data_IF_005935837970
#
_entry.id   IF_005935837970
#
_cell.length_a   1.000
_cell.length_b   1.000
_cell.length_c   1.000
_cell.angle_alpha   90.00
_cell.angle_beta   90.00
_cell.angle_gamma   90.00
#
_symmetry.space_group_name_H-M   'P 1'
#
loop_
_entity.id
_entity.type
_entity.pdbx_description
1 polymer ?
#
# COMPACT_ATOMS: atom_id res chain seq x y z
N UNK A 1 -37.82 3.03 -36.82
CA UNK A 1 -37.36 1.83 -35.32
C UNK A 1 -36.28 2.33 -34.56
N UNK A 2 -36.58 3.33 -33.27
CA UNK A 2 -36.16 3.69 -32.36
C UNK A 2 -35.29 3.47 -31.30
N UNK A 3 -34.23 3.14 -30.91
CA UNK A 3 -33.44 2.48 -30.14
C UNK A 3 -33.25 3.10 -29.07
N UNK A 4 -34.19 2.66 -27.74
CA UNK A 4 -34.07 2.46 -26.28
C UNK A 4 -33.00 2.38 -25.50
N UNK A 5 -32.34 3.22 -24.87
CA UNK A 5 -31.31 3.56 -24.12
C UNK A 5 -31.88 3.11 -22.95
N UNK A 6 -31.41 2.60 -21.87
CA UNK A 6 -31.75 2.47 -20.67
C UNK A 6 -31.12 3.31 -19.58
N UNK A 7 -32.44 4.07 -18.95
CA UNK A 7 -31.96 5.00 -17.91
C UNK A 7 -32.02 4.38 -16.53
N UNK A 8 -30.72 4.16 -16.16
CA UNK A 8 -30.26 3.70 -14.47
C UNK A 8 -31.05 4.88 -13.91
N UNK A 9 -32.50 4.31 -13.16
CA UNK A 9 -33.01 5.03 -11.92
C UNK A 9 -32.69 4.29 -10.71
N UNK A 10 -31.56 5.22 -10.00
CA UNK A 10 -30.99 4.76 -8.90
C UNK A 10 -32.04 5.03 -7.75
N UNK A 11 -33.07 4.65 -7.40
CA UNK A 11 -33.99 4.68 -6.60
C UNK A 11 -32.98 3.82 -5.13
N UNK A 12 -32.39 4.46 -4.17
CA UNK A 12 -31.77 3.82 -3.09
C UNK A 12 -31.98 5.37 -1.60
N UNK A 13 -32.57 5.74 -1.13
CA UNK A 13 -32.56 6.39 -0.28
C UNK A 13 -31.41 6.16 1.25
N UNK A 14 -30.28 6.19 0.94
CA UNK A 14 -29.10 6.55 1.78
C UNK A 14 -28.82 7.75 2.48
N UNK A 15 -29.85 8.29 2.96
CA UNK A 15 -29.17 10.05 3.67
C UNK A 15 -28.92 9.74 5.01
N UNK A 16 -27.87 9.74 5.01
CA UNK A 16 -27.19 9.69 6.50
C UNK A 16 -27.88 10.95 7.02
N UNK A 17 -28.47 11.27 8.09
CA UNK A 17 -28.78 12.04 9.03
C UNK A 17 -27.34 12.45 9.89
N UNK A 18 -26.77 13.28 9.59
CA UNK A 18 -26.22 14.15 10.47
C UNK A 18 -26.70 14.99 11.66
N UNK A 19 -27.01 14.58 12.74
CA UNK A 19 -27.58 14.95 13.70
C UNK A 19 -26.26 16.02 14.05
N UNK A 20 -26.43 17.22 13.80
CA UNK A 20 -25.76 18.71 14.37
C UNK A 20 -26.25 18.63 15.92
N UNK A 21 -25.99 17.95 17.12
CA UNK A 21 -26.43 19.12 18.81
C UNK A 21 -25.86 20.30 18.54
N UNK A 22 -26.39 21.23 18.10
CA UNK A 22 -26.62 22.14 18.12
C UNK A 22 -27.00 22.96 19.28
N UNK A 23 -26.27 22.75 20.38
CA UNK A 23 -26.88 23.68 21.80
C UNK A 23 -25.74 25.19 21.35
N UNK A 24 -26.62 25.78 21.37
CA UNK A 24 -26.54 27.51 21.57
C UNK A 24 -26.31 27.82 23.39
N UNK A 25 -25.47 28.40 23.93
CA UNK A 25 -25.28 28.45 25.08
C UNK A 25 -25.03 29.92 25.28
N UNK A 26 -25.04 31.49 25.49
CA UNK A 26 -25.05 32.78 25.14
C UNK A 26 -24.23 33.44 26.00
N UNK A 27 -23.10 34.17 25.45
CA UNK A 27 -22.23 34.65 25.42
C UNK A 27 -22.02 34.70 27.34
N UNK A 28 -20.33 34.21 27.24
CA UNK A 28 -19.82 34.32 28.06
C UNK A 28 -18.11 35.94 28.01
N UNK A 29 -19.00 36.65 29.12
CA UNK A 29 -18.04 37.74 28.94
C UNK A 29 -16.41 37.29 29.17
N UNK A 30 -15.47 37.71 28.56
CA UNK A 30 -14.14 36.62 28.76
C UNK A 30 -13.72 37.84 30.13
N UNK A 31 -13.38 37.42 31.59
CA UNK A 31 -13.03 38.16 32.33
C UNK A 31 -11.31 37.43 32.33
N UNK A 32 -10.28 38.71 32.76
CA UNK A 32 -9.20 38.21 32.52
C UNK A 32 -8.71 36.93 33.98
N UNK A 33 -8.46 35.80 33.59
CA UNK A 33 -8.08 34.59 34.23
C UNK A 33 -6.71 35.00 35.49
N UNK A 34 -7.14 34.80 36.71
CA UNK A 34 -6.14 35.38 37.42
C UNK A 34 -5.94 33.94 38.07
N UNK A 35 -4.23 33.67 38.44
CA UNK A 35 -3.70 32.87 38.73
C UNK A 35 -4.00 31.98 40.16
N UNK A 36 -5.04 32.22 40.95
CA UNK A 36 -6.15 31.64 41.56
C UNK A 36 -7.33 30.70 41.01
N UNK A 37 -7.46 30.69 39.45
CA UNK A 37 -8.99 30.31 38.91
C UNK A 37 -8.69 28.91 37.90
N UNK A 38 -6.20 28.73 37.89
CA UNK A 38 -6.42 27.16 37.50
C UNK A 38 -6.63 25.99 38.70
N UNK A 39 -7.71 25.61 38.07
CA UNK A 39 -7.44 23.75 38.72
C UNK A 39 -6.01 23.19 38.99
N UNK A 40 -5.93 23.44 39.95
CA UNK A 40 -4.64 22.56 40.88
C UNK A 40 -5.01 20.99 40.44
N UNK A 41 -5.27 20.72 39.53
CA UNK A 41 -5.46 18.78 39.22
C UNK A 41 -3.59 18.48 38.68
N UNK A 42 -2.98 18.69 39.25
CA UNK A 42 -2.21 17.70 39.61
C UNK A 42 -2.63 16.82 41.05
N UNK A 43 -3.34 16.03 40.49
CA UNK A 43 -3.19 14.80 40.84
C UNK A 43 -3.82 13.52 40.02
N UNK A 44 -2.47 13.29 39.55
CA UNK A 44 -2.00 11.97 39.05
C UNK A 44 -3.03 10.96 39.24
N UNK A 45 -4.52 10.73 39.04
CA UNK A 45 -5.10 9.16 39.15
C UNK A 45 -4.79 8.88 38.07
N UNK A 46 -3.61 8.50 37.66
CA UNK A 46 -3.30 7.73 36.41
C UNK A 46 -4.23 6.18 36.53
N UNK A 47 -5.55 6.82 35.82
CA UNK A 47 -6.54 5.85 36.61
C UNK A 47 -5.69 4.56 35.35
N UNK A 48 -5.61 3.49 35.91
CA UNK A 48 -5.43 2.26 35.85
C UNK A 48 -5.99 1.74 34.47
N UNK A 49 -4.92 1.28 33.25
CA UNK A 49 -6.01 1.06 32.01
C UNK A 49 -6.52 0.14 32.84
N UNK A 50 -7.69 -0.33 32.46
CA UNK A 50 -8.75 -2.05 33.03
C UNK A 50 -7.48 -2.36 32.12
N UNK A 51 -6.88 -3.31 32.95
CA UNK A 51 -5.95 -4.06 32.75
C UNK A 51 -6.65 -5.43 32.10
N UNK A 52 -6.90 -5.81 30.60
CA UNK A 52 -7.80 -6.10 29.76
C UNK A 52 -7.16 -7.75 30.42
N UNK A 53 -7.66 -8.97 30.66
CA UNK A 53 -6.77 -9.67 31.18
C UNK A 53 -6.13 -10.63 30.83
N UNK A 54 -5.78 -10.31 29.45
CA UNK A 54 -4.51 -10.54 28.59
C UNK A 54 -3.49 -9.81 28.93
N UNK A 55 -3.73 -8.55 29.06
CA UNK A 55 -2.28 -7.88 29.66
C UNK A 55 -1.77 -8.14 30.83
N UNK A 56 -2.54 -8.50 31.89
CA UNK A 56 -2.37 -9.17 33.01
C UNK A 56 -1.05 -10.59 32.82
N UNK A 57 -1.88 -11.06 32.25
CA UNK A 57 -1.37 -12.63 32.03
C UNK A 57 -0.06 -12.32 31.21
N UNK A 58 -0.04 -11.87 30.36
CA UNK A 58 1.18 -10.97 29.54
C UNK A 58 2.21 -10.76 30.49
N UNK A 59 1.48 -9.46 31.47
CA UNK A 59 2.95 -9.06 32.57
C UNK A 59 3.45 -10.15 33.85
N UNK A 60 2.41 -10.91 33.99
CA UNK A 60 2.60 -11.93 34.65
C UNK A 60 3.37 -13.51 34.10
N UNK A 61 2.96 -13.85 33.12
CA UNK A 61 3.70 -15.24 32.53
C UNK A 61 5.10 -14.61 31.43
N UNK A 62 5.13 -13.49 31.09
CA UNK A 62 5.93 -13.16 29.54
C UNK A 62 5.69 -13.89 28.27
N UNK A 63 4.57 -14.27 28.24
CA UNK A 63 3.98 -15.23 27.40
C UNK A 63 2.39 -14.50 26.57
N UNK A 64 2.55 -13.89 25.98
CA UNK A 64 0.89 -13.95 25.15
C UNK A 64 0.16 -14.98 25.00
N UNK A 65 -1.45 -14.93 25.50
CA UNK A 65 -2.64 -15.77 25.51
C UNK A 65 -3.81 -15.24 24.44
N UNK A 66 -3.21 -15.36 23.35
CA UNK A 66 -3.97 -14.90 22.27
C UNK A 66 -5.40 -15.07 22.53
N UNK A 67 -5.85 -16.74 23.05
CA UNK A 67 -7.28 -16.68 23.01
C UNK A 67 -7.94 -16.11 24.15
N UNK A 68 -7.23 -15.17 25.06
CA UNK A 68 -8.46 -14.25 25.96
C UNK A 68 -7.68 -12.82 25.67
N UNK A 69 -7.45 -12.37 24.24
CA UNK A 69 -6.70 -10.97 23.93
C UNK A 69 -7.89 -10.58 23.30
N UNK A 70 -8.26 -9.16 23.79
CA UNK A 70 -9.51 -8.34 22.73
C UNK A 70 -9.38 -8.52 21.64
N UNK A 71 -10.43 -8.35 20.77
CA UNK A 71 -10.38 -8.43 19.07
C UNK A 71 -9.55 -7.08 18.72
N UNK A 72 -9.91 -5.81 19.22
CA UNK A 72 -9.28 -4.62 18.71
C UNK A 72 -7.77 -5.12 18.98
N UNK A 73 -6.72 -5.98 20.01
CA UNK A 73 -5.09 -5.83 20.10
C UNK A 73 -5.21 -7.01 19.08
N UNK A 74 -5.48 -8.41 18.56
CA UNK A 74 -5.63 -9.14 17.89
C UNK A 74 -5.41 -8.38 16.51
N UNK A 75 -6.31 -7.31 16.07
CA UNK A 75 -6.84 -6.41 14.89
C UNK A 75 -5.63 -6.10 14.57
N UNK A 76 -4.96 -5.04 15.28
CA UNK A 76 -3.77 -4.27 15.45
C UNK A 76 -2.54 -5.33 15.34
N UNK A 77 -2.34 -6.04 15.85
CA UNK A 77 -1.25 -7.52 15.99
C UNK A 77 -1.07 -7.44 14.47
N UNK A 78 -2.28 -8.07 13.93
CA UNK A 78 -2.42 -8.60 12.29
C UNK A 78 -1.88 -7.95 11.49
N UNK A 79 -2.14 -6.56 11.87
CA UNK A 79 -1.90 -4.97 11.07
C UNK A 79 -0.37 -4.88 10.60
N UNK A 80 0.19 -5.04 12.12
CA UNK A 80 1.77 -4.73 12.19
C UNK A 80 2.72 -5.84 11.57
N UNK A 81 2.02 -7.17 11.89
CA UNK A 81 2.53 -8.21 11.42
C UNK A 81 2.98 -8.09 9.47
N UNK A 82 1.23 -7.78 9.06
CA UNK A 82 1.00 -7.72 7.62
C UNK A 82 2.59 -6.30 7.20
N UNK A 83 2.48 -5.30 7.93
CA UNK A 83 3.15 -4.40 7.58
C UNK A 83 5.04 -4.79 7.48
N UNK A 84 5.32 -5.64 8.84
CA UNK A 84 6.12 -6.18 9.15
C UNK A 84 6.78 -7.26 8.06
N UNK A 85 5.82 -7.92 7.53
CA UNK A 85 5.95 -9.10 6.47
C UNK A 85 6.04 -8.28 5.20
N UNK A 86 5.71 -6.96 4.90
CA UNK A 86 5.73 -6.07 3.62
C UNK A 86 6.67 -5.78 3.52
N UNK A 87 7.72 -5.59 4.30
CA UNK A 87 8.97 -4.75 4.29
C UNK A 87 10.10 -5.28 3.63
N UNK A 88 10.14 -6.47 3.53
CA UNK A 88 11.00 -7.50 2.88
C UNK A 88 11.13 -7.49 1.44
N UNK A 89 9.66 -7.67 1.11
CA UNK A 89 8.92 -7.87 -0.50
C UNK A 89 9.00 -6.34 -0.94
N UNK A 90 9.36 -5.00 -0.56
CA UNK A 90 8.94 -3.80 -1.32
C UNK A 90 10.82 -3.56 -1.14
N UNK A 91 11.56 -3.93 -0.29
CA UNK A 91 12.51 -3.29 -0.48
C UNK A 91 13.35 -4.25 -1.66
N UNK A 92 13.29 -5.62 -1.20
CA UNK A 92 13.34 -6.25 -2.71
C UNK A 92 13.38 -5.57 -4.17
N UNK A 93 11.91 -5.47 -4.09
CA UNK A 93 11.56 -4.18 -5.29
C UNK A 93 11.99 -3.26 -5.37
N UNK A 94 12.02 -2.58 -5.02
CA UNK A 94 12.91 -1.43 -4.77
C UNK A 94 14.13 -1.49 -5.50
N UNK A 95 14.65 -2.45 -5.06
CA UNK A 95 16.09 -2.71 -5.36
C UNK A 95 16.50 -2.55 -6.41
N UNK A 96 15.56 -4.06 -6.92
CA UNK A 96 15.87 -4.04 -8.37
C UNK A 96 15.12 -3.22 -9.43
N UNK A 97 14.07 -2.30 -8.81
CA UNK A 97 13.65 -1.10 -9.76
C UNK A 97 15.25 -0.36 -9.93
N UNK A 98 15.95 0.13 -8.83
CA UNK A 98 16.89 1.32 -8.68
C UNK A 98 17.38 0.44 -9.99
N UNK A 99 18.31 -0.73 -9.86
CA UNK A 99 18.61 -1.24 -10.37
C UNK A 99 19.16 -1.32 -11.86
N UNK A 100 17.29 -1.42 -12.47
CA UNK A 100 17.07 -1.46 -13.35
C UNK A 100 17.06 0.22 -14.33
N UNK A 101 16.30 1.14 -13.39
CA UNK A 101 16.53 2.65 -13.66
C UNK A 101 18.24 3.12 -13.75
N UNK A 102 19.45 2.48 -13.12
CA UNK A 102 20.51 2.81 -13.21
C UNK A 102 20.88 2.33 -14.15
N UNK A 103 20.15 0.90 -15.28
CA UNK A 103 20.72 0.23 -16.38
C UNK A 103 21.77 -0.78 -15.75
N UNK A 104 21.61 -1.28 -14.40
CA UNK A 104 22.63 -2.31 -14.05
C UNK A 104 21.74 -3.37 -14.20
N UNK A 105 20.52 -3.81 -14.51
CA UNK A 105 19.91 -4.82 -14.42
C UNK A 105 18.84 -4.49 -15.35
N UNK A 106 18.46 -5.73 -16.53
CA UNK A 106 17.49 -5.55 -17.10
C UNK A 106 16.62 -7.22 -17.06
N UNK A 107 15.17 -6.50 -17.87
CA UNK A 107 14.11 -7.39 -17.54
C UNK A 107 14.81 -9.43 -18.31
N UNK A 108 15.03 -10.27 -18.19
CA UNK A 108 15.27 -11.58 -18.56
C UNK A 108 14.34 -11.86 -19.80
N UNK A 109 14.52 -12.06 -20.80
CA UNK A 109 13.74 -12.53 -21.81
C UNK A 109 13.53 -13.55 -21.98
N UNK A 110 11.74 -14.12 -21.81
CA UNK A 110 11.46 -15.57 -22.26
C UNK A 110 12.29 -16.10 -23.15
N UNK A 111 12.72 -17.16 -22.92
CA UNK A 111 13.70 -17.69 -23.93
C UNK A 111 13.30 -19.22 -24.86
N UNK A 112 11.78 -19.48 -24.17
CA UNK A 112 11.05 -20.69 -24.68
C UNK A 112 9.94 -20.60 -23.87
N UNK A 113 9.16 -21.75 -23.79
CA UNK A 113 8.36 -22.62 -23.53
C UNK A 113 8.66 -24.17 -23.16
N UNK A 114 7.98 -24.46 -21.76
CA UNK A 114 7.91 -25.50 -21.39
C UNK A 114 6.72 -26.81 -22.24
N UNK A 115 6.92 -27.30 -23.12
CA UNK A 115 5.69 -28.37 -24.00
C UNK A 115 4.60 -28.94 -22.58
N UNK A 116 3.80 -29.58 -23.58
CA UNK A 116 2.97 -30.44 -22.40
C UNK A 116 3.77 -31.95 -21.76
N UNK A 117 4.65 -32.54 -22.81
CA UNK A 117 5.02 -33.37 -22.86
C UNK A 117 6.42 -32.98 -22.11
N UNK A 118 6.50 -32.07 -21.61
CA UNK A 118 7.66 -31.66 -20.43
C UNK A 118 9.13 -31.19 -20.97
N UNK A 119 8.93 -31.10 -22.66
CA UNK A 119 10.37 -30.75 -23.90
C UNK A 119 10.26 -29.51 -23.17
N UNK A 120 11.35 -28.36 -23.45
CA UNK A 120 11.74 -27.21 -23.69
C UNK A 120 11.70 -27.11 -25.23
N UNK A 121 11.21 -25.83 -25.38
CA UNK A 121 11.14 -25.71 -26.80
C UNK A 121 11.78 -24.05 -26.45
N UNK A 122 13.07 -23.89 -27.15
CA UNK A 122 13.51 -22.39 -27.50
C UNK A 122 12.78 -22.11 -28.48
N UNK A 123 12.46 -20.57 -28.32
CA UNK A 123 11.60 -19.62 -28.84
C UNK A 123 13.30 -19.41 -30.27
N UNK A 124 12.40 -18.79 -31.20
CA UNK A 124 12.96 -17.98 -32.23
C UNK A 124 13.18 -16.25 -31.77
N UNK A 125 14.14 -15.73 -32.48
CA UNK A 125 14.05 -14.42 -32.08
C UNK A 125 13.06 -13.59 -32.11
N UNK A 126 12.48 -13.74 -33.82
CA UNK A 126 11.44 -13.41 -33.64
C UNK A 126 10.27 -13.27 -32.93
N UNK A 127 10.02 -14.88 -32.53
CA UNK A 127 9.05 -15.22 -31.85
C UNK A 127 9.15 -14.75 -30.07
N UNK A 128 10.52 -14.74 -29.42
CA UNK A 128 10.81 -14.02 -28.21
C UNK A 128 10.33 -12.70 -28.47
N UNK A 129 10.48 -11.90 -29.24
CA UNK A 129 10.27 -10.27 -29.78
C UNK A 129 8.41 -10.34 -29.77
N UNK A 130 7.69 -11.18 -30.32
CA UNK A 130 6.04 -11.29 -30.50
C UNK A 130 6.08 -11.29 -29.09
N UNK A 131 6.08 -12.84 -28.58
CA UNK A 131 6.00 -13.04 -26.73
C UNK A 131 5.93 -11.67 -25.66
N UNK A 132 7.46 -11.04 -26.06
CA UNK A 132 7.52 -9.52 -25.68
C UNK A 132 6.69 -8.43 -25.79
N UNK A 133 6.44 -8.69 -26.87
CA UNK A 133 5.38 -7.63 -27.05
C UNK A 133 4.23 -7.43 -26.72
N UNK A 134 3.32 -8.91 -26.81
CA UNK A 134 2.53 -9.40 -25.96
C UNK A 134 2.31 -9.30 -24.45
N UNK A 135 3.37 -9.23 -23.58
CA UNK A 135 3.31 -9.10 -22.02
C UNK A 135 2.59 -7.98 -21.92
N UNK A 136 1.92 -8.24 -20.89
CA UNK A 136 1.13 -6.88 -19.80
C UNK A 136 2.72 -5.94 -19.83
N UNK A 137 3.45 -6.45 -19.25
CA UNK A 137 4.66 -5.51 -18.95
C UNK A 137 4.91 -4.81 -19.84
N UNK A 138 5.17 -5.49 -21.21
CA UNK A 138 5.31 -4.67 -22.37
C UNK A 138 4.58 -3.42 -22.28
N UNK A 139 3.18 -3.91 -22.82
CA UNK A 139 1.97 -2.75 -22.48
C UNK A 139 2.22 -1.65 -21.19
N UNK A 140 2.29 -1.77 -20.37
CA UNK A 140 2.51 -0.88 -19.10
C UNK A 140 3.77 -0.02 -19.12
N UNK A 141 4.83 -0.59 -19.15
CA UNK A 141 6.22 0.23 -19.25
C UNK A 141 6.93 0.11 -20.73
N UNK A 142 6.37 -0.26 -21.61
CA UNK A 142 7.14 0.08 -22.92
C UNK A 142 7.92 -0.42 -23.62
N UNK A 143 8.67 -0.12 -24.57
CA UNK A 143 10.45 -1.05 -25.23
C UNK A 143 11.26 -0.27 -24.02
N UNK A 144 11.24 0.12 -23.07
CA UNK A 144 11.91 0.92 -22.66
C UNK A 144 12.43 0.02 -21.09
N UNK A 145 11.58 -0.64 -21.07
CA UNK A 145 12.12 -1.69 -20.05
C UNK A 145 12.87 -2.79 -20.08
N UNK A 146 12.69 -3.17 -21.69
CA UNK A 146 13.47 -4.58 -22.09
C UNK A 146 14.87 -4.15 -22.69
N UNK A 147 15.30 -2.81 -22.94
CA UNK A 147 16.35 -2.74 -24.01
C UNK A 147 17.20 -2.53 -22.88
N UNK A 148 18.42 -3.33 -23.15
CA UNK A 148 19.52 -3.84 -22.56
C UNK A 148 20.53 -2.17 -22.46
N UNK A 149 20.78 -1.79 -21.33
CA UNK A 149 20.85 -0.64 -20.89
C UNK A 149 20.96 0.48 -21.64
N UNK A 150 19.65 0.93 -22.54
CA UNK A 150 19.12 2.08 -23.22
C UNK A 150 17.52 2.54 -21.88
N UNK A 151 18.77 2.99 -20.87
CA UNK A 151 17.51 4.30 -20.59
C UNK A 151 18.00 5.03 -21.24
N UNK A 152 16.98 6.16 -21.66
CA UNK A 152 17.02 7.79 -22.71
C UNK A 152 18.23 8.39 -21.84
N UNK A 153 18.64 7.74 -20.85
CA UNK A 153 20.04 8.99 -20.52
C UNK A 153 21.27 8.11 -21.06
N UNK A 154 21.27 6.66 -21.93
CA UNK A 154 22.58 6.35 -22.67
C UNK A 154 22.00 6.45 -23.91
N UNK A 155 21.17 6.94 -24.46
CA UNK A 155 20.64 7.32 -25.92
C UNK A 155 21.29 8.47 -26.44
N UNK A 156 21.67 9.55 -25.67
CA UNK A 156 22.25 10.27 -26.27
C UNK A 156 23.39 10.83 -26.62
N UNK A 157 24.43 9.49 -26.70
CA UNK A 157 25.64 9.79 -26.85
C UNK A 157 26.03 8.74 -28.34
N UNK A 158 25.33 8.38 -28.79
CA UNK A 158 25.40 7.85 -30.24
C UNK A 158 24.88 8.73 -31.34
N UNK A 159 23.94 9.84 -31.45
CA UNK A 159 23.31 10.58 -32.27
C UNK A 159 23.96 11.45 -32.78
N UNK A 160 25.30 12.05 -32.05
CA UNK A 160 26.72 13.32 -32.71
C UNK A 160 27.57 12.52 -33.54
N UNK A 161 27.80 11.18 -33.55
CA UNK A 161 28.54 10.80 -34.77
C UNK A 161 27.91 10.48 -35.79
N UNK A 162 27.28 11.57 -36.77
CA UNK A 162 27.19 11.44 -38.31
C UNK A 162 28.46 12.60 -39.10
N UNK A 163 28.87 11.86 -39.72
CA UNK A 163 29.92 12.28 -40.35
C UNK A 163 29.69 13.44 -41.00
#
# INVERSE_FOLDING_TARGET
MTSDKPSFHKEGKSTIKIVHDNKHNPKTQKRPITPKDIPSQASSSLSKPQDSPFVEELVLTGRPNWKKAPQQIKQRYKGIYLILLSIPIIGITTFEIIQRLEGRSTKKIQQGERLPNGINRDFDEQEKIKVEKESIMYKIFGKDFFLDGFTSKTIKNNSEKKE
#
